data_IF_719943364415
#
_entry.id   IF_719943364415
#
_cell.length_a   1.000
_cell.length_b   1.000
_cell.length_c   1.000
_cell.angle_alpha   90.00
_cell.angle_beta   90.00
_cell.angle_gamma   90.00
#
_symmetry.space_group_name_H-M   'P 1'
#
loop_
_entity.id
_entity.type
_entity.pdbx_description
1 polymer ?
#
# COMPACT_ATOMS: atom_id res chain seq x y z
N UNK A 1 13.46 -28.70 20.98
CA UNK A 1 12.27 -28.11 21.33
C UNK A 1 11.79 -26.51 21.54
N UNK A 2 13.00 -25.93 22.82
CA UNK A 2 13.40 -24.39 23.32
C UNK A 2 13.51 -23.55 22.53
N UNK A 3 13.83 -23.61 20.79
CA UNK A 3 13.54 -21.94 20.30
C UNK A 3 12.57 -21.71 19.87
N UNK A 4 11.48 -22.96 19.73
CA UNK A 4 9.80 -22.90 18.88
C UNK A 4 9.27 -21.93 20.10
N UNK A 5 9.25 -22.17 21.47
CA UNK A 5 8.59 -21.67 22.60
C UNK A 5 8.67 -19.99 22.82
N UNK A 6 10.04 -20.31 22.86
CA UNK A 6 10.87 -18.41 22.89
C UNK A 6 10.24 -17.72 21.62
N UNK A 7 9.98 -18.27 20.12
CA UNK A 7 9.39 -17.29 19.37
C UNK A 7 8.01 -17.17 19.86
N UNK A 8 7.12 -17.78 19.95
CA UNK A 8 5.92 -18.36 20.06
C UNK A 8 5.66 -17.47 21.19
N UNK A 9 6.31 -17.13 21.96
CA UNK A 9 6.12 -16.07 23.56
C UNK A 9 6.27 -14.80 22.74
N UNK A 10 7.08 -14.33 22.29
CA UNK A 10 7.64 -13.28 21.90
C UNK A 10 6.65 -12.35 20.83
N UNK A 11 5.83 -13.64 19.97
CA UNK A 11 5.15 -13.10 19.09
C UNK A 11 3.77 -12.99 20.04
N UNK A 12 3.04 -13.45 20.97
CA UNK A 12 2.29 -13.20 21.74
C UNK A 12 2.68 -11.79 22.51
N UNK A 13 3.49 -11.23 23.06
CA UNK A 13 4.36 -9.71 23.45
C UNK A 13 4.11 -8.92 22.47
N UNK A 14 4.95 -9.16 21.40
CA UNK A 14 4.55 -8.11 20.30
C UNK A 14 2.88 -7.82 19.83
N UNK A 15 1.92 -9.14 19.08
CA UNK A 15 0.76 -8.36 18.96
C UNK A 15 0.27 -7.49 20.14
N UNK A 16 0.03 -7.55 21.04
CA UNK A 16 -0.52 -6.46 21.76
C UNK A 16 0.24 -4.76 22.37
N UNK A 17 1.67 -5.40 21.88
CA UNK A 17 2.68 -3.84 21.86
C UNK A 17 2.47 -3.00 20.75
N UNK A 18 2.48 -3.53 19.51
CA UNK A 18 2.36 -3.12 18.08
C UNK A 18 1.70 -2.12 18.25
N UNK A 19 1.66 -0.54 18.82
CA UNK A 19 0.60 0.32 18.10
C UNK A 19 1.57 1.08 17.21
N UNK A 20 0.17 1.25 16.30
CA UNK A 20 0.94 2.14 14.92
C UNK A 20 -0.08 2.71 14.37
N UNK A 21 -0.03 3.87 13.95
CA UNK A 21 -1.12 5.08 13.32
C UNK A 21 -1.71 3.92 12.27
N UNK A 22 -3.29 4.46 12.08
CA UNK A 22 -4.24 3.81 11.75
C UNK A 22 -4.56 5.00 10.39
N UNK A 23 -4.52 3.98 9.06
CA UNK A 23 -4.50 4.67 7.98
C UNK A 23 -5.70 6.25 7.46
N UNK A 24 -5.08 6.98 7.08
CA UNK A 24 -5.74 7.71 7.01
C UNK A 24 -5.72 8.58 5.37
N UNK A 25 -6.78 8.45 4.67
CA UNK A 25 -6.81 8.71 3.16
C UNK A 25 -6.63 10.19 3.00
N UNK A 26 -6.93 11.08 3.81
CA UNK A 26 -6.48 12.66 3.83
C UNK A 26 -4.85 12.87 4.17
N UNK A 27 -4.24 12.12 5.04
CA UNK A 27 -2.88 12.61 5.38
C UNK A 27 -1.59 12.07 4.44
N UNK A 28 -2.01 10.44 4.28
CA UNK A 28 -1.24 9.88 2.98
C UNK A 28 -1.34 8.94 2.20
N UNK A 29 -0.88 8.74 1.38
CA UNK A 29 -1.47 7.29 0.08
C UNK A 29 -1.33 6.28 0.85
N UNK A 30 -1.94 5.68 0.28
CA UNK A 30 -1.66 3.83 0.43
C UNK A 30 -0.58 3.10 0.39
N UNK A 31 0.28 3.68 -0.50
CA UNK A 31 1.35 3.27 -1.12
C UNK A 31 2.47 3.34 0.71
N UNK A 32 2.70 5.03 0.83
CA UNK A 32 3.36 5.34 1.96
C UNK A 32 2.67 4.30 3.43
N UNK A 33 1.49 4.14 3.49
CA UNK A 33 1.23 3.41 4.94
C UNK A 33 1.65 2.26 4.97
N UNK A 34 1.17 1.27 3.56
CA UNK A 34 2.35 0.44 4.27
C UNK A 34 3.29 -0.03 4.09
N UNK A 35 4.55 1.20 3.01
CA UNK A 35 5.79 1.59 3.27
C UNK A 35 6.54 1.31 4.65
N UNK A 36 5.42 2.26 5.80
CA UNK A 36 5.57 2.76 6.57
C UNK A 36 5.22 1.61 7.72
N UNK A 37 4.18 1.01 7.73
CA UNK A 37 3.81 -0.51 8.12
C UNK A 37 4.54 -1.73 8.00
N UNK A 38 5.43 -1.63 6.81
CA UNK A 38 6.37 -2.94 6.76
C UNK A 38 7.47 -2.36 7.21
N UNK A 39 8.07 -1.07 7.29
CA UNK A 39 9.64 -0.90 7.97
C UNK A 39 9.56 -0.93 9.27
N UNK A 40 7.99 -0.49 10.35
CA UNK A 40 7.70 -0.80 11.28
C UNK A 40 7.61 -2.02 12.15
N UNK A 41 6.68 -3.20 11.27
CA UNK A 41 7.16 -4.34 11.39
C UNK A 41 8.66 -5.07 11.08
N UNK A 42 9.35 -4.97 10.12
CA UNK A 42 10.85 -5.07 10.13
C UNK A 42 11.49 -4.50 11.54
N UNK A 43 11.44 -3.00 11.59
CA UNK A 43 11.98 -2.54 13.36
C UNK A 43 11.88 -3.73 14.72
N UNK A 44 10.66 -4.42 14.52
CA UNK A 44 10.34 -5.07 15.65
C UNK A 44 11.38 -6.79 15.73
N UNK A 45 12.37 -6.46 15.08
CA UNK A 45 13.49 -7.45 14.65
C UNK A 45 12.76 -9.06 15.02
N UNK A 46 12.12 -9.19 14.59
CA UNK A 46 11.52 -10.64 13.85
C UNK A 46 11.89 -11.59 12.90
N UNK A 47 12.75 -12.58 13.20
CA UNK A 47 13.14 -13.69 12.17
C UNK A 47 12.12 -14.76 11.85
N UNK A 48 10.99 -13.85 11.46
CA UNK A 48 10.13 -14.59 10.97
C UNK A 48 10.24 -14.87 9.35
N UNK A 49 10.06 -15.92 8.64
CA UNK A 49 9.70 -15.98 7.47
C UNK A 49 8.63 -16.56 6.71
N UNK A 50 8.28 -16.45 5.44
CA UNK A 50 7.11 -17.30 4.58
C UNK A 50 6.06 -17.17 5.25
N UNK A 51 5.22 -18.26 5.31
CA UNK A 51 3.97 -17.95 5.79
C UNK A 51 3.44 -17.48 7.20
N UNK A 52 4.32 -17.76 8.30
CA UNK A 52 4.32 -17.23 9.91
C UNK A 52 4.67 -15.81 9.44
N UNK A 53 5.38 -14.65 8.99
CA UNK A 53 5.65 -13.58 8.53
C UNK A 53 4.12 -13.16 8.31
N UNK A 54 3.46 -13.61 7.20
CA UNK A 54 2.93 -13.48 6.41
C UNK A 54 1.20 -13.22 6.67
N UNK A 55 0.99 -14.14 8.28
CA UNK A 55 0.16 -14.22 9.03
C UNK A 55 0.06 -13.14 10.54
N UNK A 56 1.32 -13.36 10.85
CA UNK A 56 1.83 -11.93 11.56
C UNK A 56 1.16 -10.47 11.12
N UNK A 57 1.69 -10.45 9.93
CA UNK A 57 1.53 -9.06 8.85
C UNK A 57 0.03 -8.57 8.97
N UNK A 58 -0.73 -9.53 8.51
CA UNK A 58 -2.37 -9.77 8.22
C UNK A 58 -2.42 -9.46 9.45
N UNK A 59 -2.02 -9.88 10.66
CA UNK A 59 -3.02 -10.04 11.90
C UNK A 59 -2.94 -8.73 12.49
N UNK A 60 -1.64 -7.85 12.26
CA UNK A 60 -1.31 -6.59 12.85
C UNK A 60 -1.40 -5.47 11.60
N UNK A 61 -1.60 -5.71 10.40
CA UNK A 61 -2.70 -4.65 9.37
C UNK A 61 -4.07 -4.63 9.96
N UNK A 62 -4.45 -5.54 9.84
CA UNK A 62 -6.04 -5.80 10.55
C UNK A 62 -6.46 -4.94 11.48
N UNK A 63 -5.49 -5.00 12.75
CA UNK A 63 -5.69 -4.76 13.86
C UNK A 63 -5.47 -2.66 13.78
N UNK A 64 -4.96 -2.49 13.07
CA UNK A 64 -4.21 -1.17 12.91
C UNK A 64 -4.82 0.37 11.36
N UNK A 65 -6.06 -0.60 10.71
CA UNK A 65 -6.65 -0.47 9.67
C UNK A 65 -7.74 0.65 9.79
N UNK A 66 -8.07 -0.01 11.50
CA UNK A 66 -9.29 1.11 11.80
C UNK A 66 -10.48 0.35 11.13
N UNK A 67 -11.83 0.89 12.10
CA UNK A 67 -13.36 -0.32 11.95
C UNK A 67 -13.76 -0.21 10.09
N UNK A 68 -13.54 1.19 9.69
CA UNK A 68 -14.40 1.50 8.37
C UNK A 68 -13.37 0.52 7.27
N UNK A 69 -12.10 0.91 7.33
CA UNK A 69 -11.44 0.01 6.39
C UNK A 69 -11.61 -1.66 6.29
N UNK A 70 -11.59 -1.96 7.74
CA UNK A 70 -11.85 -3.71 8.47
C UNK A 70 -12.95 -3.88 7.67
N UNK A 71 -14.11 -3.13 7.69
CA UNK A 71 -15.76 -3.62 7.55
C UNK A 71 -15.31 -4.08 5.87
N UNK A 72 -15.04 -2.81 4.98
CA UNK A 72 -14.65 -2.93 3.54
C UNK A 72 -14.07 -4.32 3.10
N UNK A 73 -13.01 -4.86 4.06
CA UNK A 73 -11.86 -5.89 3.48
C UNK A 73 -12.81 -7.06 3.88
N UNK A 74 -13.84 -7.10 4.96
CA UNK A 74 -14.74 -7.99 5.24
C UNK A 74 -15.87 -8.42 4.49
N UNK A 75 -16.27 -7.17 3.54
CA UNK A 75 -17.23 -7.29 2.12
C UNK A 75 -17.06 -7.79 1.18
N UNK A 76 -15.61 -7.53 1.22
CA UNK A 76 -14.67 -7.99 -0.68
C UNK A 76 -14.21 -8.93 -0.47
N UNK A 77 -13.00 -8.98 0.54
CA UNK A 77 -11.87 -9.86 0.41
C UNK A 77 -12.27 -11.12 0.95
N UNK A 78 -13.12 -10.90 2.28
CA UNK A 78 -13.51 -11.88 3.13
C UNK A 78 -13.31 -11.90 4.59
N UNK A 79 -13.96 -12.96 5.23
CA UNK A 79 -14.13 -12.54 6.80
C UNK A 79 -12.74 -12.70 7.38
N UNK A 80 -12.32 -12.43 8.65
CA UNK A 80 -11.64 -12.33 9.42
C UNK A 80 -11.23 -13.93 9.75
N UNK A 81 -10.09 -14.31 9.60
CA UNK A 81 -9.65 -15.78 9.96
C UNK A 81 -9.66 -16.43 8.90
N UNK A 82 -10.61 -16.20 7.44
CA UNK A 82 -10.43 -17.28 6.91
C UNK A 82 -9.17 -17.21 6.16
N UNK A 83 -8.59 -18.86 5.81
CA UNK A 83 -7.56 -18.77 5.15
C UNK A 83 -7.21 -18.88 3.97
N UNK A 84 -8.76 -18.14 2.97
CA UNK A 84 -8.58 -17.42 1.43
C UNK A 84 -8.15 -16.32 1.81
N UNK A 85 -7.97 -15.68 2.72
CA UNK A 85 -7.46 -14.30 3.06
C UNK A 85 -6.06 -13.99 3.42
N UNK A 86 -5.66 -13.89 2.53
CA UNK A 86 -3.75 -13.48 2.66
C UNK A 86 -3.73 -12.09 3.10
N UNK A 87 -2.41 -11.37 3.47
CA UNK A 87 -1.79 -10.56 2.99
C UNK A 87 -1.48 -9.46 1.94
N UNK A 88 -1.28 -10.48 1.57
CA UNK A 88 -1.27 -9.49 -0.09
C UNK A 88 -2.45 -9.55 -0.75
N UNK A 89 -3.50 -10.21 -0.49
CA UNK A 89 -4.75 -9.76 -0.98
C UNK A 89 -5.63 -8.54 -0.46
N UNK A 90 -5.04 -8.86 0.90
CA UNK A 90 -5.91 -7.45 2.06
C UNK A 90 -5.27 -6.17 0.81
N UNK A 91 -3.56 -6.19 0.87
CA UNK A 91 -2.73 -5.00 0.45
C UNK A 91 -3.17 -4.23 -0.88
N UNK A 92 -3.31 -5.72 -2.25
CA UNK A 92 -3.98 -5.68 -3.49
C UNK A 92 -4.82 -5.19 -3.35
N UNK A 93 -6.31 -5.38 -2.49
CA UNK A 93 -7.66 -4.96 -2.41
C UNK A 93 -7.70 -3.41 -2.26
N UNK A 94 -7.02 -2.97 -1.33
CA UNK A 94 -7.09 -1.71 -0.73
C UNK A 94 -6.32 -0.87 -1.27
N UNK A 95 -5.11 -1.29 -1.81
CA UNK A 95 -4.15 -0.58 -3.25
C UNK A 95 -4.89 0.21 -4.10
N UNK A 96 -5.61 -1.08 -4.58
CA UNK A 96 -6.74 -0.84 -5.94
C UNK A 96 -7.83 -0.18 -5.67
N UNK A 97 -8.19 0.24 -4.79
CA UNK A 97 -9.50 0.66 -4.05
C UNK A 97 -8.97 1.91 -3.74
N UNK A 98 -7.52 2.49 -3.55
CA UNK A 98 -7.23 4.26 -2.91
C UNK A 98 -6.06 4.52 -4.03
N UNK A 99 -5.92 3.69 -5.00
CA UNK A 99 -5.23 4.18 -6.30
C UNK A 99 -5.92 5.62 -6.87
N UNK A 100 -5.16 6.20 -6.87
CA UNK A 100 -5.73 7.70 -7.66
C UNK A 100 -6.14 6.80 -8.97
N UNK A 101 -7.81 7.65 -8.94
CA UNK A 101 -8.13 6.85 -10.58
C UNK A 101 -7.99 8.00 -11.04
N UNK A 102 -7.18 7.48 -12.11
CA UNK A 102 -6.39 8.44 -13.23
C UNK A 102 -7.29 7.98 -14.26
N UNK A 103 -8.18 9.39 -14.66
CA UNK A 103 -9.04 8.99 -15.80
C UNK A 103 -7.83 9.15 -16.93
N UNK A 104 -7.69 8.06 -17.60
CA UNK A 104 -6.56 7.82 -18.74
C UNK A 104 -6.73 8.55 -19.78
N UNK A 105 -8.28 8.97 -20.59
CA UNK A 105 -8.66 9.81 -20.97
C UNK A 105 -8.31 11.33 -21.18
N UNK A 106 -8.94 11.75 -19.53
CA UNK A 106 -8.18 13.00 -19.24
C UNK A 106 -6.70 13.33 -19.57
N UNK A 107 -6.07 12.17 -18.81
CA UNK A 107 -4.66 12.86 -19.49
C UNK A 107 -4.37 12.84 -20.42
N UNK A 108 -4.81 12.03 -21.36
CA UNK A 108 -4.34 11.61 -22.98
C UNK A 108 -5.35 12.68 -23.78
N UNK A 109 -6.16 13.30 -23.19
CA UNK A 109 -7.19 14.78 -23.64
C UNK A 109 -5.64 16.03 -23.32
N UNK A 110 -6.11 16.21 -21.77
CA UNK A 110 -4.63 16.92 -21.69
C UNK A 110 -3.19 16.81 -22.58
N UNK A 111 -3.02 15.72 -22.90
CA UNK A 111 -1.50 15.48 -23.38
C UNK A 111 -1.65 16.11 -25.14
N UNK A 112 -2.81 15.83 -25.60
CA UNK A 112 -2.95 16.30 -26.58
C UNK A 112 -3.73 17.85 -27.15
N UNK A 113 -4.06 18.24 -25.97
CA UNK A 113 -4.49 19.49 -25.77
C UNK A 113 -2.96 20.49 -25.54
N UNK A 114 -2.11 19.95 -25.10
CA UNK A 114 -0.48 20.84 -24.89
C UNK A 114 -0.18 21.34 -26.01
N UNK A 115 -0.09 22.42 -25.73
CA UNK A 115 0.37 23.60 -26.89
C UNK A 115 1.54 24.36 -26.23
N UNK A 116 3.03 24.41 -27.10
CA UNK A 116 3.97 25.54 -26.33
C UNK A 116 3.28 26.59 -26.26
N UNK A 117 3.80 27.01 -24.44
CA UNK A 117 3.60 28.06 -24.39
C UNK A 117 4.56 29.19 -25.36
N UNK A 118 4.12 30.68 -25.32
CA UNK A 118 4.79 31.86 -25.72
C UNK A 118 6.31 31.77 -25.30
N UNK A 119 6.11 31.63 -24.42
CA UNK A 119 7.53 31.69 -23.72
C UNK A 119 8.57 30.68 -23.35
N UNK A 120 7.91 29.72 -23.62
CA UNK A 120 8.90 28.06 -23.32
C UNK A 120 9.82 27.98 -24.75
N UNK A 121 10.87 27.65 -24.63
CA UNK A 121 11.64 26.97 -25.61
C UNK A 121 10.93 25.80 -25.90
N UNK A 122 11.96 25.28 -27.23
CA UNK A 122 11.21 24.07 -27.88
C UNK A 122 11.64 22.75 -26.71
N UNK A 123 13.10 22.82 -26.25
CA UNK A 123 13.63 21.79 -25.33
C UNK A 123 12.78 21.89 -24.24
N UNK A 124 12.61 23.00 -23.41
CA UNK A 124 11.56 22.40 -22.09
C UNK A 124 9.73 22.08 -22.26
N UNK A 125 9.51 22.39 -23.76
CA UNK A 125 8.17 21.48 -24.04
C UNK A 125 8.46 20.13 -24.40
N UNK A 126 9.57 19.97 -25.01
CA UNK A 126 9.58 18.55 -24.91
C UNK A 126 10.28 17.67 -23.87
N UNK A 127 10.74 18.45 -23.38
CA UNK A 127 11.13 17.88 -21.64
C UNK A 127 9.87 17.31 -21.21
N UNK A 128 8.92 18.64 -20.73
CA UNK A 128 7.52 18.50 -20.34
C UNK A 128 6.64 17.16 -20.72
N UNK A 129 6.97 17.20 -22.15
CA UNK A 129 5.67 16.19 -22.91
C UNK A 129 6.91 14.65 -22.66
N UNK A 130 8.46 14.62 -22.80
CA UNK A 130 8.57 13.45 -22.37
C UNK A 130 8.42 13.03 -20.82
N UNK A 131 8.81 13.79 -19.76
CA UNK A 131 7.98 13.64 -18.42
C UNK A 131 6.83 13.14 -18.11
N UNK A 132 5.49 13.90 -19.02
CA UNK A 132 3.90 13.86 -19.51
C UNK A 132 3.78 12.20 -19.44
N UNK A 133 4.88 11.66 -20.53
CA UNK A 133 5.01 10.51 -21.03
C UNK A 133 5.30 9.23 -20.26
N UNK A 134 6.35 9.66 -19.76
CA UNK A 134 7.18 8.55 -18.55
C UNK A 134 6.19 8.25 -16.77
N UNK A 135 5.56 9.86 -16.78
CA UNK A 135 4.79 9.30 -15.64
C UNK A 135 3.63 8.51 -16.18
N UNK A 136 2.90 8.71 -16.80
CA UNK A 136 1.44 7.86 -17.47
C UNK A 136 2.17 6.61 -17.77
N UNK A 137 3.18 6.31 -18.60
CA UNK A 137 3.82 4.75 -18.32
C UNK A 137 4.13 4.71 -16.79
N UNK A 138 4.71 4.95 -16.13
CA UNK A 138 4.76 4.44 -14.69
C UNK A 138 3.29 4.07 -14.25
N UNK A 139 2.93 5.33 -13.70
CA UNK A 139 1.66 4.89 -13.73
C UNK A 139 0.84 3.66 -14.34
N UNK A 140 0.87 3.60 -15.05
CA UNK A 140 0.19 2.39 -15.85
C UNK A 140 0.71 0.76 -15.96
N UNK A 141 1.78 0.93 -15.53
CA UNK A 141 2.77 -0.07 -14.92
C UNK A 141 2.81 -0.69 -13.53
N UNK A 142 1.90 0.42 -12.56
CA UNK A 142 1.70 -0.25 -10.94
C UNK A 142 0.38 -0.35 -10.64
#
# INVERSE_FOLDING_TARGET
MAKRDSKAKFLNDVRPTFQFDSFNDKQESWNIYIQRFEHTVKMQGLVLTGEELDELKKDLLLNNLGCTHLKTIVDHVGAIGSKTTTYSKIVSYMATRHQEKINVFYERFNFGNRSRRGNETIMEFLGALKEFVSELRFRRSS
#
